data_IF_734170910551
#
_entry.id   IF_734170910551
#
_cell.length_a   1.000
_cell.length_b   1.000
_cell.length_c   1.000
_cell.angle_alpha   90.00
_cell.angle_beta   90.00
_cell.angle_gamma   90.00
#
_symmetry.space_group_name_H-M   'P 1'
#
loop_
_entity.id
_entity.type
_entity.pdbx_description
1 polymer ?
#
# COMPACT_ATOMS: atom_id res chain seq x y z
N UNK A 1 14.09 17.51 13.93
CA UNK A 1 13.89 18.62 12.85
C UNK A 1 13.82 19.66 13.72
N UNK A 2 14.07 21.07 13.62
CA UNK A 2 13.36 22.31 13.60
C UNK A 2 12.96 22.69 12.74
N UNK A 3 11.37 23.36 12.86
CA UNK A 3 10.42 24.16 12.31
C UNK A 3 11.29 24.28 11.03
N UNK A 4 12.08 25.36 11.03
CA UNK A 4 13.21 26.42 10.27
C UNK A 4 13.81 24.95 9.06
N UNK A 5 14.35 23.84 10.04
CA UNK A 5 14.94 22.90 8.98
C UNK A 5 13.90 22.49 7.97
N UNK A 6 12.85 22.21 8.47
CA UNK A 6 11.95 21.46 7.60
C UNK A 6 11.51 22.27 6.90
N UNK A 7 11.25 23.52 7.11
CA UNK A 7 10.35 24.25 6.02
C UNK A 7 11.54 24.86 5.25
N UNK A 8 12.97 24.87 5.22
CA UNK A 8 13.97 25.37 4.08
C UNK A 8 14.02 24.16 2.93
N UNK A 9 13.78 23.05 3.71
CA UNK A 9 13.53 21.79 2.59
C UNK A 9 12.33 21.65 1.85
N UNK A 10 11.08 21.65 2.54
CA UNK A 10 10.24 21.34 2.25
C UNK A 10 9.48 22.28 1.04
N UNK A 11 9.58 23.57 1.82
CA UNK A 11 8.46 24.65 0.96
C UNK A 11 8.50 25.04 -0.10
N UNK A 12 9.88 24.37 -1.09
CA UNK A 12 10.14 24.84 -2.37
C UNK A 12 8.89 23.91 -3.18
N UNK A 13 8.82 22.67 -2.81
CA UNK A 13 8.28 21.77 -3.22
C UNK A 13 6.51 22.20 -3.18
N UNK A 14 5.92 22.95 -2.41
CA UNK A 14 4.91 23.52 -1.94
C UNK A 14 4.78 24.56 -3.17
N UNK A 15 5.36 25.32 -3.32
CA UNK A 15 5.79 26.71 -4.12
C UNK A 15 5.85 25.45 -5.75
N UNK A 16 6.67 24.89 -6.19
CA UNK A 16 6.23 24.49 -7.32
C UNK A 16 5.28 23.55 -7.59
N UNK A 17 4.33 22.72 -6.99
CA UNK A 17 3.02 22.53 -7.23
C UNK A 17 1.77 23.40 -7.06
N UNK A 18 1.80 24.66 -6.52
CA UNK A 18 1.46 25.67 -6.90
C UNK A 18 1.26 26.59 -8.24
N UNK A 19 2.81 26.36 -8.78
CA UNK A 19 2.75 26.57 -10.03
C UNK A 19 2.11 26.01 -11.00
N UNK A 20 1.57 24.69 -10.84
CA UNK A 20 0.87 23.82 -12.18
C UNK A 20 -0.45 24.39 -12.27
N UNK A 21 -1.42 24.44 -13.50
CA UNK A 21 -2.75 25.40 -13.51
C UNK A 21 -3.37 24.22 -12.88
N UNK A 22 -3.00 22.93 -13.47
CA UNK A 22 -3.76 21.45 -12.56
C UNK A 22 -4.08 21.65 -11.14
N UNK A 23 -3.29 22.40 -10.28
CA UNK A 23 -3.04 22.80 -8.68
C UNK A 23 -4.26 23.45 -8.33
N UNK A 24 -4.98 24.55 -8.96
CA UNK A 24 -5.92 25.23 -8.70
C UNK A 24 -7.21 24.50 -7.69
N UNK A 25 -7.77 23.22 -8.19
CA UNK A 25 -8.73 22.64 -7.06
C UNK A 25 -8.45 22.11 -5.59
N UNK A 26 -6.68 22.38 -5.46
CA UNK A 26 -6.13 21.38 -4.33
C UNK A 26 -5.63 22.78 -3.78
N UNK A 27 -5.52 24.24 -4.04
CA UNK A 27 -4.69 25.06 -3.20
C UNK A 27 -5.34 25.64 -2.32
N UNK A 28 -6.87 25.48 -2.08
CA UNK A 28 -7.74 25.77 -0.82
C UNK A 28 -8.58 24.34 0.10
N UNK A 29 -9.36 24.63 0.48
CA UNK A 29 -10.22 23.33 1.34
C UNK A 29 -11.28 23.29 0.48
N UNK A 30 -11.77 22.13 0.79
CA UNK A 30 -13.10 22.08 -0.60
C UNK A 30 -13.99 22.28 0.45
N UNK A 31 -14.86 23.32 -0.07
CA UNK A 31 -16.21 23.59 0.34
C UNK A 31 -16.87 22.89 -0.20
N UNK A 32 -17.72 22.06 0.75
CA UNK A 32 -18.79 21.14 0.25
C UNK A 32 -19.80 21.71 -0.31
N UNK A 33 -20.55 22.75 0.46
CA UNK A 33 -21.71 23.77 0.31
C UNK A 33 -21.76 24.19 -0.88
N UNK A 34 -20.14 25.36 -1.30
CA UNK A 34 -20.59 25.92 -2.18
C UNK A 34 -20.06 25.05 -3.84
N UNK A 35 -19.61 24.09 -3.55
CA UNK A 35 -19.21 22.84 -4.75
C UNK A 35 -20.66 22.16 -4.16
N UNK A 36 -21.58 21.79 -4.15
CA UNK A 36 -23.06 21.35 -3.73
C UNK A 36 -22.66 19.45 -4.21
N UNK A 37 -21.52 19.05 -3.10
CA UNK A 37 -21.10 17.88 -3.05
C UNK A 37 -21.63 17.68 -1.15
N UNK A 38 -22.59 17.30 -0.95
CA UNK A 38 -23.20 17.17 0.77
C UNK A 38 -22.55 16.13 1.83
N UNK A 39 -21.78 15.04 0.32
CA UNK A 39 -21.57 13.56 0.76
C UNK A 39 -19.92 13.78 0.94
N UNK A 40 -19.31 14.73 1.28
CA UNK A 40 -17.83 14.78 0.54
C UNK A 40 -17.38 14.27 2.13
N UNK A 41 -18.19 14.86 2.88
CA UNK A 41 -17.66 14.21 4.45
C UNK A 41 -17.75 13.43 4.87
N UNK A 42 -18.58 12.65 4.21
CA UNK A 42 -18.98 11.38 4.70
C UNK A 42 -18.16 10.47 4.10
N UNK A 43 -17.49 10.62 2.91
CA UNK A 43 -16.81 9.61 1.93
C UNK A 43 -15.21 10.44 2.34
N UNK A 44 -14.92 11.50 2.34
CA UNK A 44 -13.08 12.13 3.23
C UNK A 44 -13.36 12.49 4.54
N UNK A 45 -12.70 11.67 5.09
CA UNK A 45 -12.86 11.55 6.46
C UNK A 45 -11.58 12.67 6.96
N UNK A 46 -10.66 12.87 6.15
CA UNK A 46 -9.67 13.78 6.65
C UNK A 46 -9.29 14.31 5.19
N UNK A 47 -10.00 15.86 5.24
CA UNK A 47 -9.61 16.24 3.65
C UNK A 47 -8.16 17.02 4.31
N UNK A 48 -8.10 17.52 3.34
CA UNK A 48 -6.42 18.11 3.14
C UNK A 48 -6.48 18.60 1.89
N UNK A 49 -5.60 20.16 1.89
CA UNK A 49 -5.35 20.71 0.59
C UNK A 49 -3.83 21.28 0.94
N UNK A 50 -3.50 21.96 -0.10
CA UNK A 50 -2.09 22.60 -0.20
C UNK A 50 -1.92 24.14 0.85
N UNK A 51 -2.46 24.66 0.66
CA UNK A 51 -2.69 25.70 1.96
C UNK A 51 -2.65 25.16 3.13
N UNK A 52 -3.59 24.44 4.02
CA UNK A 52 -3.48 23.99 4.51
C UNK A 52 -2.09 23.22 5.27
N UNK A 53 -1.92 22.58 3.96
CA UNK A 53 -0.43 22.03 4.25
C UNK A 53 0.99 22.83 4.49
N UNK A 54 0.82 23.63 3.72
CA UNK A 54 1.80 25.37 3.75
C UNK A 54 1.22 25.91 5.20
N UNK A 55 0.04 26.35 5.54
CA UNK A 55 0.06 26.28 7.16
C UNK A 55 0.80 25.83 8.07
N UNK A 56 0.50 24.53 8.14
CA UNK A 56 1.18 23.64 9.13
C UNK A 56 2.43 23.38 8.82
N UNK A 57 3.15 23.53 7.77
CA UNK A 57 4.78 23.91 7.87
C UNK A 57 4.85 24.98 8.42
N UNK A 58 4.34 26.10 8.01
CA UNK A 58 4.89 27.56 8.55
C UNK A 58 4.60 27.35 9.93
N UNK A 59 3.67 26.87 10.81
CA UNK A 59 3.77 26.50 12.12
C UNK A 59 4.71 26.01 12.76
N UNK A 60 5.42 25.22 11.97
CA UNK A 60 5.76 24.16 12.55
C UNK A 60 5.34 22.89 13.37
N UNK A 61 3.79 22.43 12.33
CA UNK A 61 3.36 21.30 13.01
C UNK A 61 3.97 19.91 13.07
N UNK A 62 5.11 20.02 11.74
CA UNK A 62 5.67 18.78 11.33
C UNK A 62 6.60 18.38 12.12
N UNK A 63 6.61 17.13 12.88
CA UNK A 63 8.02 16.43 13.40
C UNK A 63 8.90 16.05 12.79
N UNK A 64 8.70 15.72 11.42
CA UNK A 64 9.55 14.86 10.50
C UNK A 64 9.01 15.55 9.12
N UNK A 65 9.79 15.29 7.62
CA UNK A 65 9.25 15.24 6.95
C UNK A 65 8.25 14.31 6.19
N UNK A 66 8.30 13.31 7.05
CA UNK A 66 7.54 12.17 6.37
C UNK A 66 5.40 12.54 6.64
N UNK A 67 5.36 13.48 8.01
CA UNK A 67 4.64 13.94 8.02
C UNK A 67 3.83 14.55 7.30
N UNK A 68 4.87 15.29 6.40
CA UNK A 68 4.74 16.27 5.29
C UNK A 68 4.21 15.59 4.25
N UNK A 69 4.82 14.18 4.10
CA UNK A 69 4.52 13.32 2.77
C UNK A 69 3.01 12.78 3.24
N UNK A 70 2.96 12.05 3.86
CA UNK A 70 1.21 11.78 4.94
C UNK A 70 0.18 12.56 4.13
N UNK A 71 0.59 13.64 4.61
CA UNK A 71 -0.72 14.75 4.50
C UNK A 71 -0.99 14.93 2.67
N UNK A 72 0.34 15.21 2.37
CA UNK A 72 0.45 15.56 0.42
C UNK A 72 0.02 14.16 -0.19
N UNK A 73 0.11 13.05 0.52
CA UNK A 73 -0.49 11.85 -0.28
C UNK A 73 -2.14 11.83 0.34
N UNK A 74 -2.38 12.42 0.71
CA UNK A 74 -3.74 12.30 1.47
C UNK A 74 -4.58 13.57 0.03
N UNK A 75 -4.28 14.24 0.37
CA UNK A 75 -4.99 15.55 -1.04
C UNK A 75 -5.17 15.05 -2.22
N UNK A 76 -4.03 14.03 -2.36
CA UNK A 76 -4.28 13.02 -3.59
C UNK A 76 -4.72 11.82 -4.01
N UNK A 77 -6.05 11.63 -3.35
CA UNK A 77 -6.46 10.53 -3.42
C UNK A 77 -7.26 10.19 -4.81
N UNK A 78 -7.43 9.01 -5.61
CA UNK A 78 -7.63 8.50 -6.20
C UNK A 78 -8.97 8.75 -7.45
N UNK A 79 -10.43 9.46 -6.39
CA UNK A 79 -11.46 8.69 -6.50
C UNK A 79 -12.36 9.80 -7.35
N UNK A 80 -12.14 11.10 -8.05
CA UNK A 80 -13.57 11.97 -9.14
C UNK A 80 -12.53 11.68 -10.28
N UNK A 81 -13.87 13.07 -11.10
CA UNK A 81 -13.04 13.25 -12.34
C UNK A 81 -12.12 14.27 -12.21
N UNK A 82 -11.71 14.56 -11.33
CA UNK A 82 -10.63 15.81 -10.75
C UNK A 82 -9.29 14.94 -10.98
N UNK A 83 -9.58 13.68 -10.71
CA UNK A 83 -8.18 12.64 -10.43
C UNK A 83 -7.18 12.94 -11.81
N UNK A 84 -7.72 13.11 -13.17
CA UNK A 84 -6.87 13.21 -14.52
C UNK A 84 -6.46 14.56 -13.98
N UNK A 85 -6.14 15.54 -13.42
CA UNK A 85 -5.84 17.23 -13.53
C UNK A 85 -4.49 16.08 -11.24
N UNK A 86 -5.29 15.69 -11.02
CA UNK A 86 -4.60 15.51 -9.91
C UNK A 86 -3.31 14.69 -9.93
N UNK A 87 -3.55 13.50 -11.34
CA UNK A 87 -2.15 12.58 -11.78
C UNK A 87 -0.79 12.91 -11.95
N UNK A 88 -0.78 14.49 -12.83
CA UNK A 88 0.72 15.28 -12.80
C UNK A 88 0.88 16.20 -11.57
N UNK A 89 0.08 16.43 -10.81
CA UNK A 89 0.54 16.91 -9.25
C UNK A 89 0.98 15.87 -8.41
N UNK A 90 0.51 14.81 -8.71
CA UNK A 90 1.57 13.39 -7.62
C UNK A 90 2.25 13.21 -8.39
N UNK A 91 2.45 13.07 -9.63
CA UNK A 91 3.66 12.71 -10.26
C UNK A 91 5.20 14.19 -9.89
N UNK A 92 4.53 14.84 -9.89
CA UNK A 92 5.37 16.33 -9.56
C UNK A 92 6.19 16.36 -8.09
N UNK A 93 5.09 15.83 -7.46
CA UNK A 93 5.03 15.78 -6.01
C UNK A 93 6.48 14.56 -5.38
N UNK A 94 5.76 13.29 -5.93
CA UNK A 94 6.84 12.16 -6.19
C UNK A 94 8.24 12.47 -6.74
N UNK A 95 8.13 13.27 -8.16
CA UNK A 95 9.65 13.29 -8.58
C UNK A 95 10.74 14.16 -7.59
N UNK A 96 9.73 15.26 -6.88
CA UNK A 96 10.53 16.46 -6.25
C UNK A 96 10.51 16.10 -4.52
N UNK A 97 10.14 15.01 -4.12
CA UNK A 97 9.91 14.94 -2.63
C UNK A 97 11.47 13.85 -1.97
N UNK A 98 11.73 12.93 -3.31
CA UNK A 98 12.96 11.66 -2.75
C UNK A 98 13.82 12.49 -2.94
N UNK A 99 14.36 13.33 -3.64
CA UNK A 99 15.99 13.89 -3.51
C UNK A 99 15.91 14.94 -1.82
N UNK A 100 14.91 15.43 -1.59
CA UNK A 100 14.59 16.09 -0.20
C UNK A 100 14.84 14.97 0.92
N UNK A 101 14.24 14.30 1.26
CA UNK A 101 13.63 13.76 2.01
C UNK A 101 14.96 12.54 2.04
N UNK A 102 16.00 12.36 1.47
CA UNK A 102 16.85 11.64 1.29
C UNK A 102 18.27 12.40 1.55
N UNK A 103 18.17 13.43 1.12
CA UNK A 103 19.05 14.81 2.02
C UNK A 103 19.09 14.73 3.72
N UNK A 104 17.52 15.05 3.75
CA UNK A 104 17.37 14.53 5.56
C UNK A 104 17.55 13.42 6.31
N UNK A 105 18.07 12.26 5.35
CA UNK A 105 18.40 10.74 5.85
C UNK A 105 17.50 10.18 5.61
N UNK A 106 16.16 10.10 5.22
CA UNK A 106 15.32 8.89 4.80
C UNK A 106 15.69 7.90 3.89
N UNK A 107 14.80 7.31 3.33
CA UNK A 107 15.08 6.11 2.24
C UNK A 107 13.93 7.38 0.72
N UNK A 108 12.91 7.25 0.96
CA UNK A 108 12.30 7.95 -0.29
C UNK A 108 11.04 8.46 0.58
N UNK A 109 10.13 9.41 0.16
CA UNK A 109 9.26 10.24 0.04
C UNK A 109 7.97 9.40 -0.34
N UNK A 110 7.74 8.22 -1.15
CA UNK A 110 7.13 7.69 -2.02
C UNK A 110 6.17 6.98 -0.82
N UNK A 111 4.55 6.63 -1.65
CA UNK A 111 3.72 6.05 -0.83
C UNK A 111 3.69 4.83 -1.51
N UNK A 112 4.41 3.83 -1.12
CA UNK A 112 4.89 2.77 -1.48
C UNK A 112 3.72 1.42 -0.99
N UNK A 113 3.29 0.97 -1.74
CA UNK A 113 1.85 0.22 -2.24
C UNK A 113 2.49 -1.76 -2.66
N UNK A 114 1.73 -2.34 -2.07
CA UNK A 114 1.81 -3.76 -2.54
C UNK A 114 0.89 -3.82 -3.61
N UNK A 115 1.27 -4.51 -5.05
CA UNK A 115 -0.03 -4.25 -6.04
C UNK A 115 -0.77 -5.22 -5.33
N UNK A 116 -2.30 -5.27 -5.62
CA UNK A 116 -3.35 -5.93 -5.02
C UNK A 116 -3.39 -7.15 -6.04
N UNK A 117 -3.33 -8.59 -5.08
CA UNK A 117 -3.25 -9.17 -5.66
C UNK A 117 -4.18 -10.15 -6.13
N UNK A 118 -4.30 -11.40 -7.23
CA UNK A 118 -5.35 -12.17 -7.54
C UNK A 118 -5.89 -13.04 -5.79
N UNK A 119 -7.29 -12.59 -5.55
CA UNK A 119 -7.42 -13.36 -4.71
C UNK A 119 -7.80 -14.69 -4.98
N UNK A 120 -7.45 -16.27 -4.42
CA UNK A 120 -8.62 -17.55 -4.18
C UNK A 120 -9.71 -17.23 -4.22
N UNK A 121 -10.49 -18.38 -4.89
CA UNK A 121 -11.78 -18.58 -4.01
C UNK A 121 -12.18 -19.36 -3.57
N UNK A 122 -12.96 -19.56 -2.82
CA UNK A 122 -13.40 -21.06 -1.85
C UNK A 122 -14.56 -21.78 -2.67
N UNK A 123 -15.34 -21.03 -3.01
CA UNK A 123 -16.64 -21.51 -3.69
C UNK A 123 -16.83 -22.89 -4.76
N UNK A 124 -15.69 -23.11 -5.19
CA UNK A 124 -15.81 -24.17 -6.30
C UNK A 124 -14.34 -25.37 -6.15
N UNK A 125 -14.53 -26.20 -6.66
CA UNK A 125 -13.40 -27.28 -6.05
C UNK A 125 -12.34 -26.96 -7.05
N UNK A 126 -12.28 -26.15 -8.23
CA UNK A 126 -11.46 -26.14 -9.17
C UNK A 126 -10.99 -24.59 -9.91
N UNK A 127 -9.71 -24.26 -9.51
CA UNK A 127 -9.22 -22.64 -9.71
C UNK A 127 -10.20 -21.27 -10.02
N UNK A 128 -11.04 -21.35 -9.05
CA UNK A 128 -11.65 -20.00 -9.58
C UNK A 128 -10.45 -19.20 -8.70
N UNK A 129 -10.74 -17.96 -9.23
CA UNK A 129 -10.12 -16.40 -9.28
C UNK A 129 -10.58 -15.04 -8.95
N UNK A 130 -10.25 -15.07 -8.13
CA UNK A 130 -11.18 -13.34 -8.02
C UNK A 130 -10.10 -11.51 -8.55
N UNK A 131 -10.47 -11.79 -10.04
CA UNK A 131 -9.76 -10.59 -10.32
C UNK A 131 -9.37 -9.52 -9.50
N UNK A 132 -8.26 -8.50 -9.64
CA UNK A 132 -8.44 -7.17 -9.31
C UNK A 132 -9.45 -6.01 -10.06
N UNK A 133 -9.94 -5.51 -8.76
CA UNK A 133 -11.43 -5.16 -8.57
C UNK A 133 -12.82 -5.71 -8.98
N UNK A 134 -12.95 -6.45 -8.81
CA UNK A 134 -13.68 -7.97 -8.72
C UNK A 134 -14.75 -7.43 -7.31
N UNK A 135 -15.88 -7.99 -7.04
CA UNK A 135 -16.56 -7.98 -6.37
C UNK A 135 -16.54 -8.57 -5.43
N UNK A 136 -16.57 -9.76 -4.41
CA UNK A 136 -16.02 -10.79 -3.39
C UNK A 136 -17.00 -10.49 -2.17
N UNK A 137 -17.18 -11.84 -1.61
CA UNK A 137 -17.70 -11.90 -0.24
C UNK A 137 -16.44 -12.67 0.80
N UNK A 138 -16.25 -11.89 1.69
CA UNK A 138 -15.19 -12.79 2.79
C UNK A 138 -15.79 -13.10 3.83
N UNK A 139 -15.38 -14.07 4.64
CA UNK A 139 -15.64 -14.33 5.81
C UNK A 139 -14.24 -14.47 6.94
N UNK A 140 -13.96 -13.57 8.01
CA UNK A 140 -12.63 -13.82 8.74
C UNK A 140 -13.17 -14.68 9.94
N UNK A 141 -12.41 -15.12 9.91
CA UNK A 141 -12.30 -16.47 11.32
C UNK A 141 -11.88 -15.70 12.39
N UNK A 142 -13.10 -16.31 13.01
CA UNK A 142 -13.16 -15.31 14.89
C UNK A 142 -11.64 -15.99 15.53
N UNK A 143 -12.09 -17.58 15.33
CA UNK A 143 -10.82 -18.51 16.17
C UNK A 143 -9.79 -19.39 15.38
N UNK A 144 -8.72 -19.33 15.74
CA UNK A 144 -7.48 -20.15 14.64
C UNK A 144 -7.69 -21.87 15.15
N UNK A 145 -8.36 -21.72 16.06
CA UNK A 145 -7.95 -23.35 17.27
C UNK A 145 -9.81 -23.83 17.34
N UNK A 146 -10.07 -23.85 17.23
CA UNK A 146 -12.17 -24.40 17.37
C UNK A 146 -12.25 -24.59 15.89
N UNK A 147 -12.02 -24.27 14.65
CA UNK A 147 -12.29 -24.65 13.66
C UNK A 147 -11.18 -25.03 12.72
N UNK A 148 -11.76 -26.34 12.02
CA UNK A 148 -10.46 -27.13 11.33
C UNK A 148 -9.79 -25.57 10.04
N UNK A 149 -10.17 -24.30 10.14
CA UNK A 149 -10.24 -23.38 9.58
C UNK A 149 -8.85 -22.93 9.99
N UNK A 150 -7.66 -22.94 9.22
CA UNK A 150 -6.12 -22.23 9.23
C UNK A 150 -5.96 -21.21 8.73
N UNK A 151 -6.90 -20.84 7.72
CA UNK A 151 -6.50 -19.29 7.02
C UNK A 151 -7.27 -18.21 8.13
N UNK A 152 -7.01 -16.89 8.32
CA UNK A 152 -7.73 -15.67 9.29
C UNK A 152 -8.58 -15.04 7.81
N UNK A 153 -9.16 -15.62 6.72
CA UNK A 153 -9.74 -15.17 5.86
C UNK A 153 -10.04 -16.06 4.91
N UNK A 154 -11.47 -16.33 4.69
CA UNK A 154 -11.81 -16.82 3.39
C UNK A 154 -12.68 -15.73 2.31
N UNK A 155 -12.61 -16.24 0.91
CA UNK A 155 -12.78 -15.68 -0.26
C UNK A 155 -13.55 -16.07 -0.92
N UNK A 156 -14.53 -15.50 -1.69
CA UNK A 156 -15.60 -16.07 -2.35
C UNK A 156 -15.92 -15.14 -3.53
N UNK A 157 -15.63 -15.76 -4.42
CA UNK A 157 -16.26 -14.35 -5.58
C UNK A 157 -18.04 -14.48 -5.88
N UNK A 158 -18.25 -13.70 -6.36
CA UNK A 158 -19.84 -13.32 -6.52
C UNK A 158 -20.50 -14.18 -7.20
N UNK A 159 -20.32 -14.94 -8.34
CA UNK A 159 -20.71 -16.01 -9.10
C UNK A 159 -20.88 -17.15 -8.16
N UNK A 160 -19.96 -17.51 -7.32
CA UNK A 160 -19.82 -18.92 -6.46
C UNK A 160 -20.58 -18.38 -5.51
N UNK A 161 -20.84 -17.37 -4.90
CA UNK A 161 -21.40 -16.93 -3.74
C UNK A 161 -22.91 -17.22 -3.86
N UNK A 162 -23.29 -16.80 -5.24
CA UNK A 162 -24.60 -16.78 -5.94
C UNK A 162 -25.46 -18.21 -6.37
N UNK A 163 -23.99 -18.91 -6.86
CA UNK A 163 -24.65 -20.41 -7.43
C UNK A 163 -24.94 -21.14 -5.95
N UNK A 164 -24.51 -21.31 -4.82
CA UNK A 164 -25.02 -21.45 -3.75
C UNK A 164 -26.37 -21.45 -3.28
N UNK A 165 -27.68 -22.66 -3.17
CA UNK A 165 -28.95 -22.79 -3.49
C UNK A 165 -29.21 -22.32 -1.48
N UNK A 166 -28.14 -23.21 -0.61
CA UNK A 166 -28.62 -23.03 0.53
C UNK A 166 -28.08 -21.57 1.43
N UNK A 167 -28.62 -21.09 2.52
CA UNK A 167 -28.48 -20.62 2.94
C UNK A 167 -26.94 -20.06 4.01
N UNK A 168 -26.54 -21.53 3.95
CA UNK A 168 -24.91 -21.22 4.42
C UNK A 168 -24.12 -22.03 3.00
N UNK A 169 -22.94 -21.98 3.42
CA UNK A 169 -21.93 -22.28 2.42
C UNK A 169 -20.82 -23.22 3.47
N UNK A 170 -20.50 -24.31 2.72
CA UNK A 170 -19.28 -25.13 3.13
C UNK A 170 -18.02 -24.85 2.74
N UNK A 171 -17.22 -24.76 4.07
CA UNK A 171 -15.43 -24.47 3.49
C UNK A 171 -14.45 -25.34 3.78
N UNK A 172 -13.82 -25.52 3.57
CA UNK A 172 -12.47 -26.27 4.26
C UNK A 172 -10.87 -25.55 3.50
N UNK A 173 -10.08 -25.91 4.19
CA UNK A 173 -8.44 -25.61 3.62
C UNK A 173 -7.99 -26.89 2.43
N UNK A 174 -8.54 -27.96 3.01
CA UNK A 174 -8.08 -29.32 2.59
C UNK A 174 -9.31 -30.29 1.66
N UNK A 175 -9.14 -30.59 0.61
CA UNK A 175 -10.05 -31.50 0.75
C UNK A 175 -10.65 -32.68 0.93
N UNK A 176 -8.92 -33.20 2.02
CA UNK A 176 -9.67 -34.34 2.73
C UNK A 176 -10.20 -33.74 4.42
N UNK A 177 -9.98 -32.19 4.35
CA UNK A 177 -10.75 -31.71 5.78
C UNK A 177 -12.28 -31.97 5.58
N UNK A 178 -12.77 -32.15 6.67
CA UNK A 178 -14.17 -32.20 7.31
C UNK A 178 -14.71 -30.63 7.14
N UNK A 179 -15.69 -30.25 6.10
CA UNK A 179 -15.89 -29.03 5.40
C UNK A 179 -17.19 -28.31 6.90
N UNK A 180 -16.98 -27.13 7.32
CA UNK A 180 -17.23 -26.30 7.78
C UNK A 180 -19.04 -25.14 7.82
N UNK A 181 -19.93 -25.42 7.87
CA UNK A 181 -21.13 -24.68 7.34
C UNK A 181 -20.95 -23.28 8.02
N UNK A 182 -20.79 -22.48 6.92
CA UNK A 182 -20.32 -21.08 7.41
C UNK A 182 -21.70 -20.30 6.92
N UNK A 183 -22.99 -19.42 8.14
CA UNK A 183 -24.01 -18.83 7.44
C UNK A 183 -23.35 -18.02 6.36
N UNK A 184 -24.40 -17.79 5.49
CA UNK A 184 -23.78 -16.57 4.08
C UNK A 184 -23.94 -14.95 5.12
N UNK A 185 -25.16 -14.97 6.11
CA UNK A 185 -25.35 -13.94 6.62
C UNK A 185 -24.01 -13.42 7.42
N UNK A 186 -22.96 -14.20 7.79
CA UNK A 186 -21.86 -13.84 8.37
C UNK A 186 -20.73 -13.29 7.47
N UNK A 187 -20.78 -13.34 5.81
CA UNK A 187 -20.16 -12.90 4.82
C UNK A 187 -20.54 -11.24 4.73
N UNK A 188 -19.16 -10.87 4.34
CA UNK A 188 -19.33 -9.41 4.21
C UNK A 188 -18.91 -9.04 2.84
N UNK A 189 -19.40 -7.75 2.28
CA UNK A 189 -19.27 -7.98 0.78
C UNK A 189 -18.20 -6.59 0.89
N UNK A 190 -16.88 -7.43 -0.54
CA UNK A 190 -16.00 -6.12 -0.19
C UNK A 190 -15.60 -6.02 -2.01
N UNK A 191 -14.97 -5.26 -2.44
CA UNK A 191 -14.35 -5.34 -3.59
C UNK A 191 -12.53 -5.28 -3.65
N UNK A 192 -12.04 -5.99 -4.55
CA UNK A 192 -10.41 -6.43 -4.49
C UNK A 192 -9.51 -5.15 -5.24
N UNK A 193 -9.82 -4.23 -4.57
CA UNK A 193 -9.04 -2.59 -4.78
C UNK A 193 -8.09 -2.35 -4.13
N UNK A 194 -7.89 -2.62 -3.09
CA UNK A 194 -7.49 -2.36 -1.21
C UNK A 194 -5.75 -2.61 -2.18
N UNK A 195 -5.51 -1.24 -1.80
CA UNK A 195 -3.58 -1.56 -2.22
C UNK A 195 -2.76 -1.52 -0.12
N UNK A 196 -2.86 -2.45 0.06
CA UNK A 196 -1.45 -2.44 1.27
C UNK A 196 -0.46 -1.16 1.41
N UNK A 197 -0.06 -0.54 2.44
CA UNK A 197 0.62 -0.39 2.20
C UNK A 197 2.26 -0.79 2.61
N UNK A 198 3.17 -0.39 1.84
CA UNK A 198 4.43 -1.22 2.34
C UNK A 198 4.81 -1.57 4.12
N UNK A 199 4.94 -2.29 4.44
CA UNK A 199 6.01 -2.31 5.69
C UNK A 199 7.14 -1.15 5.96
N UNK A 200 6.86 -0.15 7.19
CA UNK A 200 7.50 0.24 7.26
C UNK A 200 8.54 -0.09 8.54
N UNK A 201 9.68 0.22 9.04
CA UNK A 201 10.45 -0.26 9.65
C UNK A 201 11.16 0.91 10.68
N UNK A 202 11.58 0.76 11.55
CA UNK A 202 12.23 2.47 12.31
C UNK A 202 13.61 1.05 12.40
N UNK A 203 15.37 2.53 12.29
CA UNK A 203 16.57 2.67 12.47
C UNK A 203 16.51 1.72 13.77
N UNK A 204 17.01 1.48 14.54
CA UNK A 204 17.67 1.12 15.98
C UNK A 204 18.40 2.55 16.29
N UNK A 205 19.51 2.80 15.53
CA UNK A 205 20.18 4.36 15.85
C UNK A 205 19.52 5.39 16.08
N UNK A 206 19.00 5.86 14.91
CA UNK A 206 18.45 7.08 14.82
C UNK A 206 17.00 7.17 14.28
N UNK A 207 16.70 6.08 14.96
CA UNK A 207 15.06 6.23 14.88
C UNK A 207 14.01 6.20 13.42
N UNK A 208 14.94 6.79 12.61
CA UNK A 208 14.48 7.26 11.48
C UNK A 208 13.57 5.76 10.82
N UNK A 209 12.59 6.28 10.08
CA UNK A 209 11.41 5.05 9.12
C UNK A 209 12.21 4.95 7.97
N UNK A 210 12.06 3.93 7.91
CA UNK A 210 12.67 3.48 6.32
C UNK A 210 11.33 2.26 5.63
N UNK A 211 11.31 2.62 4.74
CA UNK A 211 10.66 1.44 3.48
C UNK A 211 11.06 0.03 4.12
N UNK A 212 10.72 -1.10 4.16
CA UNK A 212 11.42 -2.43 4.39
C UNK A 212 12.41 -2.81 3.16
N UNK A 213 11.74 -2.63 2.04
CA UNK A 213 12.18 -2.84 0.79
C UNK A 213 13.23 -1.73 0.68
N UNK A 214 13.45 -0.47 0.83
CA UNK A 214 14.20 0.19 1.01
C UNK A 214 15.59 0.03 1.46
N UNK A 215 15.43 -0.57 2.55
CA UNK A 215 16.52 -0.15 3.86
C UNK A 215 17.10 -2.19 3.09
N UNK A 216 16.61 -2.97 2.33
CA UNK A 216 16.42 -4.12 2.29
C UNK A 216 16.84 -5.07 3.36
N UNK A 217 15.72 -5.25 4.51
CA UNK A 217 15.74 -5.55 5.55
C UNK A 217 15.04 -6.53 6.42
N UNK A 218 15.25 -7.60 6.77
CA UNK A 218 14.62 -8.75 6.85
C UNK A 218 15.58 -9.48 8.40
N UNK A 219 14.17 -9.52 9.33
CA UNK A 219 14.75 -9.63 10.75
C UNK A 219 15.64 -11.33 10.98
N UNK A 220 14.95 -11.89 10.10
CA UNK A 220 15.66 -13.83 9.96
C UNK A 220 17.43 -13.16 9.52
N UNK A 221 17.41 -12.14 8.78
CA UNK A 221 19.02 -11.90 7.94
C UNK A 221 19.92 -11.33 8.57
N UNK A 222 18.97 -10.22 9.08
CA UNK A 222 19.62 -9.07 10.11
C UNK A 222 20.66 -9.48 11.49
N UNK A 223 21.85 -9.76 10.63
CA UNK A 223 22.85 -10.33 11.89
C UNK A 223 24.23 -10.00 11.71
N UNK A 224 25.45 -9.60 11.73
CA UNK A 224 26.78 -9.46 11.75
C UNK A 224 27.42 -9.34 10.19
N UNK A 225 26.80 -10.65 9.71
CA UNK A 225 27.05 -11.19 7.94
C UNK A 225 25.59 -11.52 7.03
N UNK A 226 25.74 -11.52 5.98
CA UNK A 226 24.17 -11.73 5.10
C UNK A 226 24.93 -13.41 4.78
N UNK A 227 24.46 -14.40 5.55
CA UNK A 227 24.75 -15.96 4.79
C UNK A 227 23.29 -16.01 4.00
N UNK A 228 22.66 -15.70 3.42
CA UNK A 228 22.00 -15.91 2.43
C UNK A 228 22.12 -15.12 0.96
N UNK A 229 23.36 -15.61 0.92
CA UNK A 229 23.49 -14.69 -0.51
C UNK A 229 23.67 -16.04 -1.89
N UNK A 230 23.52 -15.39 -2.74
CA UNK A 230 23.36 -16.85 -3.50
C UNK A 230 24.63 -17.10 -4.11
N UNK A 231 25.62 -16.89 -3.91
CA UNK A 231 27.00 -17.56 -3.80
C UNK A 231 27.25 -18.28 -2.89
N UNK A 232 26.73 -18.50 -1.80
CA UNK A 232 26.50 -19.28 -0.62
C UNK A 232 25.95 -20.83 -0.90
N UNK A 233 25.27 -20.46 -2.17
CA UNK A 233 24.16 -21.56 -2.44
C UNK A 233 24.66 -23.00 -2.70
N UNK A 234 24.39 -24.05 -2.43
CA UNK A 234 24.98 -25.23 -3.10
C UNK A 234 24.98 -25.48 -4.35
N UNK A 235 26.42 -25.65 -5.09
CA UNK A 235 26.42 -25.67 -6.60
C UNK A 235 26.61 -27.15 -7.31
N UNK A 236 25.80 -27.27 -8.23
CA UNK A 236 26.43 -28.29 -8.85
C UNK A 236 26.82 -28.36 -10.15
N UNK A 237 27.03 -29.55 -10.79
CA UNK A 237 27.92 -29.18 -12.16
C UNK A 237 27.36 -28.57 -13.17
N UNK A 238 26.01 -28.69 -13.64
CA UNK A 238 25.25 -27.64 -14.74
C UNK A 238 25.13 -26.40 -14.20
N UNK A 239 25.39 -25.59 -12.92
CA UNK A 239 25.05 -24.50 -12.03
C UNK A 239 26.62 -23.90 -12.49
N UNK A 240 27.69 -24.57 -12.30
CA UNK A 240 28.67 -23.95 -12.67
C UNK A 240 29.11 -23.96 -13.98
N UNK A 241 29.04 -25.16 -15.14
CA UNK A 241 28.79 -24.40 -16.44
C UNK A 241 28.09 -23.59 -17.21
N UNK A 242 27.06 -23.19 -16.61
CA UNK A 242 25.97 -22.12 -17.19
C UNK A 242 26.99 -20.94 -16.47
N UNK A 243 27.31 -20.92 -15.18
CA UNK A 243 28.24 -19.35 -14.70
C UNK A 243 29.06 -19.20 -15.32
N UNK A 244 30.13 -20.31 -16.03
CA UNK A 244 31.27 -20.32 -16.62
C UNK A 244 30.93 -19.64 -18.18
N UNK A 245 29.93 -20.46 -18.56
CA UNK A 245 29.43 -19.85 -20.00
C UNK A 245 29.05 -18.53 -20.00
N UNK A 246 28.63 -17.77 -19.41
CA UNK A 246 27.94 -16.42 -19.02
C UNK A 246 28.84 -15.24 -18.80
N UNK A 247 29.71 -15.75 -17.92
CA UNK A 247 30.83 -15.02 -17.17
C UNK A 247 31.57 -14.64 -18.61
N UNK A 248 32.05 -15.74 -19.46
CA UNK A 248 32.55 -15.66 -20.73
C UNK A 248 32.17 -14.96 -21.91
N UNK A 249 30.97 -14.62 -21.82
CA UNK A 249 30.60 -13.82 -22.59
C UNK A 249 30.07 -12.31 -22.50
N UNK A 250 30.51 -11.99 -21.44
CA UNK A 250 30.50 -10.82 -20.79
C UNK A 250 32.17 -10.02 -20.70
N UNK A 251 32.77 -11.18 -20.49
CA UNK A 251 34.23 -10.63 -20.70
C UNK A 251 34.87 -10.72 -22.12
#
# INVERSE_FOLDING_TARGET
FTPEDLRIHLEPIIHKMITLEDSYPFQQPVDPVTLNIPDYLIIIKHPMDISTIHNKLLRGEYKNPLEFCDDAWLYNRKSTRIYKVCTKLVELFAESIDPVVQALGYCCGRQHVYLPQVLLCYGKEQCCQISVNDNYYYYNNPELSQFNLSNDRYTICTKCFNSVQSDSIFMGDDPIQTLIEIPKSLFLLAKNYTKEPEIVINCIVCTRRWHQVCALHLDQIWSEENRYIASKLPVNDLSSQLEKRANNFFT
#
